data_IF_261514687217
#
_entry.id   IF_261514687217
#
_cell.length_a   1.000
_cell.length_b   1.000
_cell.length_c   1.000
_cell.angle_alpha   90.00
_cell.angle_beta   90.00
_cell.angle_gamma   90.00
#
_symmetry.space_group_name_H-M   'P 1'
#
loop_
_entity.id
_entity.type
_entity.pdbx_description
1 polymer ?
#
# COMPACT_ATOMS: atom_id res chain seq x y z
N UNK A 1 -22.33 2.26 1.07
CA UNK A 1 -20.84 1.55 0.24
C UNK A 1 -19.31 1.03 1.23
N UNK A 2 -19.20 -0.32 0.59
CA UNK A 2 -18.21 -0.66 1.84
C UNK A 2 -16.74 0.10 1.17
N UNK A 3 -15.86 0.67 1.78
CA UNK A 3 -14.84 1.10 1.68
C UNK A 3 -13.39 0.05 0.85
N UNK A 4 -12.77 0.43 -0.04
CA UNK A 4 -11.34 -0.94 0.29
C UNK A 4 -11.02 -0.82 0.83
N UNK A 5 -10.29 -0.54 2.44
CA UNK A 5 -9.78 -0.53 3.84
C UNK A 5 -11.32 -1.75 4.60
N UNK A 6 -12.37 -1.69 4.32
CA UNK A 6 -13.52 -2.46 4.99
C UNK A 6 -13.27 -3.60 4.33
N UNK A 7 -13.45 -3.65 2.62
CA UNK A 7 -12.77 -4.64 2.10
C UNK A 7 -11.99 -5.75 2.72
N UNK A 8 -10.75 -5.31 2.89
CA UNK A 8 -9.42 -5.58 2.87
C UNK A 8 -9.13 -6.47 4.15
N UNK A 9 -9.87 -5.35 5.06
CA UNK A 9 -9.97 -5.96 6.85
C UNK A 9 -10.72 -7.14 6.53
N UNK A 10 -11.87 -7.62 5.93
CA UNK A 10 -12.91 -8.50 5.56
C UNK A 10 -12.40 -9.68 5.10
N UNK A 11 -11.23 -9.27 4.36
CA UNK A 11 -10.57 -10.35 3.53
C UNK A 11 -9.08 -11.02 4.09
N UNK A 12 -9.01 -10.09 4.46
CA UNK A 12 -7.86 -10.76 5.58
C UNK A 12 -7.79 -10.82 7.34
N UNK A 13 -8.48 -10.81 7.70
CA UNK A 13 -9.05 -10.71 9.13
C UNK A 13 -8.13 -9.47 9.68
N UNK A 14 -7.12 -8.67 8.84
CA UNK A 14 -6.74 -7.99 9.87
C UNK A 14 -7.28 -7.00 10.46
N UNK A 15 -6.73 -6.32 11.70
CA UNK A 15 -7.08 -5.08 12.24
C UNK A 15 -6.12 -3.40 11.96
N UNK A 16 -6.72 -2.66 12.48
CA UNK A 16 -5.52 -1.77 11.99
C UNK A 16 -4.42 -1.28 13.39
N UNK A 17 -3.48 -1.47 12.86
CA UNK A 17 -2.03 -1.93 13.98
C UNK A 17 -1.56 -0.42 13.78
N UNK A 18 -1.26 -0.16 15.08
CA UNK A 18 -0.56 1.45 15.29
C UNK A 18 1.38 0.52 15.67
N UNK A 19 2.26 1.39 15.11
CA UNK A 19 3.58 0.71 15.31
C UNK A 19 4.39 1.39 16.39
N UNK A 20 3.79 0.93 17.45
CA UNK A 20 3.90 1.20 18.67
C UNK A 20 5.47 0.36 18.72
N UNK A 21 5.28 -0.74 19.22
CA UNK A 21 6.76 -1.67 18.96
C UNK A 21 7.93 -1.81 18.31
N UNK A 22 9.19 -1.91 18.63
CA UNK A 22 10.29 -1.72 17.47
C UNK A 22 9.79 -2.47 16.44
N UNK A 23 9.52 -3.66 16.86
CA UNK A 23 9.44 -4.87 15.49
C UNK A 23 8.09 -4.22 14.08
N UNK A 24 7.48 -3.51 14.70
CA UNK A 24 6.44 -2.72 14.05
C UNK A 24 7.11 -1.76 13.31
N UNK A 25 7.43 -0.72 13.86
CA UNK A 25 8.74 0.17 13.12
C UNK A 25 9.81 0.16 12.20
N UNK A 26 10.08 -0.97 12.52
CA UNK A 26 11.18 -1.66 11.71
C UNK A 26 10.34 -1.73 10.36
N UNK A 27 9.02 -1.92 10.52
CA UNK A 27 8.61 -2.24 8.76
C UNK A 27 8.14 -0.50 7.99
N UNK A 28 8.71 0.18 8.82
CA UNK A 28 8.28 1.52 7.79
C UNK A 28 9.23 2.04 7.30
N UNK A 29 10.48 1.29 7.22
CA UNK A 29 11.82 1.57 6.18
C UNK A 29 11.78 1.14 4.96
N UNK A 30 10.61 -0.03 4.95
CA UNK A 30 10.36 -0.40 3.83
C UNK A 30 8.75 0.23 3.16
N UNK A 31 8.61 0.76 2.09
CA UNK A 31 7.46 1.22 1.47
C UNK A 31 6.08 0.38 1.46
N UNK A 32 5.35 0.44 2.06
CA UNK A 32 4.27 0.36 2.36
C UNK A 32 3.01 0.00 1.02
N UNK A 33 2.64 -0.46 0.70
CA UNK A 33 1.60 -0.55 -0.47
C UNK A 33 -0.07 0.45 -0.23
N UNK A 34 -0.06 1.03 -1.04
CA UNK A 34 -1.11 1.88 -1.25
C UNK A 34 -2.42 1.55 -1.63
N UNK A 35 -4.19 1.66 -1.65
CA UNK A 35 -4.99 1.49 -2.47
C UNK A 35 -5.07 2.53 -3.61
N UNK A 36 -5.73 2.78 -4.63
CA UNK A 36 -5.62 4.34 -5.45
C UNK A 36 -6.15 5.19 -4.78
N UNK A 37 -7.00 5.07 -3.64
CA UNK A 37 -7.63 6.09 -2.85
C UNK A 37 -6.45 6.62 -2.19
N UNK A 38 -5.44 6.36 -1.45
CA UNK A 38 -4.21 5.96 -0.28
C UNK A 38 -3.50 6.62 -1.43
N UNK A 39 -3.51 6.72 -2.50
CA UNK A 39 -2.52 7.15 -3.32
C UNK A 39 -3.05 8.51 -3.56
N UNK A 40 -4.26 8.95 -4.46
CA UNK A 40 -4.48 10.12 -4.71
C UNK A 40 -5.07 11.17 -2.80
N UNK A 41 -4.66 10.49 -2.57
CA UNK A 41 -4.49 11.34 -1.21
C UNK A 41 -3.10 12.04 -0.90
N UNK A 42 -2.25 10.77 -1.32
CA UNK A 42 -0.85 11.27 -0.73
C UNK A 42 -0.68 12.76 -2.12
N UNK A 43 -0.90 12.47 -3.13
CA UNK A 43 -1.19 13.34 -4.05
C UNK A 43 -1.75 14.37 -4.11
N UNK A 44 -3.10 14.77 -3.58
CA UNK A 44 -3.56 15.57 -3.04
C UNK A 44 -3.10 16.59 -2.20
N UNK A 45 -2.20 15.79 -0.99
CA UNK A 45 -1.62 16.01 -0.49
C UNK A 45 -0.48 16.95 -0.43
N UNK A 46 0.64 17.00 -1.98
CA UNK A 46 1.63 17.45 -2.15
C UNK A 46 2.54 16.52 -2.06
N UNK A 47 2.27 15.24 -1.82
CA UNK A 47 3.74 14.36 -1.70
C UNK A 47 4.16 13.59 -3.55
N UNK A 48 3.73 14.29 -4.34
CA UNK A 48 4.23 13.46 -5.71
C UNK A 48 5.03 13.29 -6.28
N UNK A 49 6.40 14.16 -5.92
CA UNK A 49 7.47 13.75 -6.00
C UNK A 49 8.59 12.90 -5.44
N UNK A 50 7.38 11.96 -4.34
CA UNK A 50 7.85 10.91 -3.65
C UNK A 50 7.02 9.61 -3.56
N UNK A 51 6.71 9.83 -4.63
CA UNK A 51 5.76 8.52 -5.71
C UNK A 51 6.15 8.24 -6.68
N UNK A 52 6.34 6.75 -7.33
CA UNK A 52 7.00 6.53 -8.19
C UNK A 52 5.92 5.30 -9.02
N UNK A 53 5.24 4.99 -10.57
CA UNK A 53 4.83 4.04 -10.87
C UNK A 53 5.64 2.17 -10.30
N UNK A 54 5.20 1.70 -9.93
CA UNK A 54 5.41 0.30 -9.28
C UNK A 54 4.75 -0.51 -9.90
N UNK A 55 5.47 -1.92 -10.54
CA UNK A 55 5.22 -3.08 -11.02
C UNK A 55 5.10 -4.28 -10.12
N UNK A 56 4.10 -4.70 -9.55
CA UNK A 56 3.72 -5.24 -8.29
C UNK A 56 3.77 -6.76 -9.44
N UNK A 57 5.09 -7.46 -8.61
CA UNK A 57 5.07 -8.73 -9.47
C UNK A 57 5.20 -10.10 -8.59
N UNK A 58 4.88 -10.08 -7.71
CA UNK A 58 3.93 -10.94 -6.33
C UNK A 58 3.53 -12.36 -6.98
N UNK A 59 1.95 -11.59 -7.43
CA UNK A 59 1.15 -12.38 -8.22
C UNK A 59 1.76 -13.34 -9.42
N UNK A 60 2.52 -12.67 -10.55
CA UNK A 60 3.20 -13.58 -11.42
C UNK A 60 4.03 -13.89 -11.26
N UNK A 61 5.29 -13.87 -10.10
CA UNK A 61 6.15 -14.91 -9.67
C UNK A 61 5.63 -16.42 -9.33
N UNK A 62 4.36 -16.22 -8.40
CA UNK A 62 3.28 -17.71 -7.96
C UNK A 62 2.78 -17.70 -8.62
N UNK A 63 2.98 -17.98 -9.97
CA UNK A 63 1.49 -18.39 -10.84
C UNK A 63 0.18 -18.40 -10.83
N UNK A 64 0.10 -16.99 -10.25
CA UNK A 64 -1.35 -16.80 -9.52
C UNK A 64 -2.58 -15.59 -10.21
N UNK A 65 -1.53 -15.10 -11.59
CA UNK A 65 -2.20 -14.50 -12.16
C UNK A 65 -1.00 -14.30 -13.40
N UNK A 66 -1.62 -13.88 -14.12
CA UNK A 66 -0.22 -13.94 -15.74
C UNK A 66 0.05 -12.71 -15.81
N UNK A 67 0.13 -11.78 -15.37
CA UNK A 67 0.54 -10.24 -15.46
C UNK A 67 0.99 -9.81 -14.26
N UNK A 68 1.90 -8.77 -14.46
CA UNK A 68 2.27 -7.53 -13.44
C UNK A 68 1.46 -6.60 -13.14
N UNK A 69 0.88 -6.16 -12.01
CA UNK A 69 0.20 -5.58 -11.73
C UNK A 69 1.20 -4.26 -11.76
N UNK A 70 0.81 -2.75 -12.53
CA UNK A 70 1.16 -1.62 -12.26
C UNK A 70 0.16 -0.96 -11.34
N UNK A 71 0.87 -0.26 -10.53
CA UNK A 71 0.56 0.53 -9.35
C UNK A 71 1.58 2.16 -9.46
N UNK A 72 0.81 2.80 -8.28
CA UNK A 72 2.11 4.31 -8.32
C UNK A 72 2.01 4.03 -6.69
N UNK A 73 3.26 3.89 -5.93
CA UNK A 73 3.87 3.58 -4.73
C UNK A 73 4.66 5.14 -4.02
N UNK A 74 4.44 4.90 -2.74
CA UNK A 74 6.07 5.42 -2.35
C UNK A 74 7.31 4.68 -2.77
N UNK A 75 8.48 5.70 -3.22
CA UNK A 75 9.56 5.57 -3.26
C UNK A 75 10.37 4.75 -1.97
N UNK A 76 11.26 3.94 -2.75
CA UNK A 76 12.04 3.27 -2.21
C UNK A 76 13.35 4.59 -2.39
N UNK A 77 13.94 4.86 -1.74
CA UNK A 77 15.78 5.41 -1.90
C UNK A 77 16.33 4.57 -1.13
N UNK A 78 17.98 5.08 -0.80
CA UNK A 78 18.70 4.81 -0.89
C UNK A 78 18.67 4.25 1.02
N UNK A 79 18.01 4.67 1.70
CA UNK A 79 18.28 4.46 2.84
C UNK A 79 17.00 4.09 3.96
N UNK A 80 15.65 3.68 2.65
CA UNK A 80 14.59 3.36 3.17
C UNK A 80 13.31 3.98 2.18
N UNK A 81 12.75 3.78 2.85
CA UNK A 81 11.08 4.12 2.30
C UNK A 81 11.56 5.88 2.65
N UNK A 82 11.06 6.72 1.20
CA UNK A 82 10.88 8.16 1.52
C UNK A 82 10.40 8.87 2.37
N UNK A 83 9.15 8.03 2.93
CA UNK A 83 8.69 8.84 4.21
C UNK A 83 8.97 8.12 5.37
N UNK A 84 10.16 7.47 5.47
CA UNK A 84 10.69 7.01 6.94
C UNK A 84 12.03 8.26 7.57
N UNK A 85 11.64 8.50 8.86
CA UNK A 85 12.18 9.88 9.24
C UNK A 85 12.30 9.07 10.92
N UNK A 86 13.22 9.44 11.56
CA UNK A 86 13.25 9.38 13.22
C UNK A 86 12.80 8.29 13.26
N UNK A 87 12.98 7.02 13.11
CA UNK A 87 12.43 5.47 13.29
C UNK A 87 10.81 5.83 13.28
N UNK A 88 10.34 6.40 12.60
CA UNK A 88 8.82 6.32 12.02
C UNK A 88 8.57 6.62 10.65
N UNK A 89 7.68 6.20 10.71
CA UNK A 89 6.93 6.84 9.21
C UNK A 89 6.19 8.37 9.49
N UNK A 90 6.47 8.97 9.06
CA UNK A 90 5.83 10.84 9.23
C UNK A 90 4.38 10.76 8.73
N UNK A 91 4.08 10.13 7.63
CA UNK A 91 2.56 10.09 7.46
C UNK A 91 1.57 9.42 8.73
N UNK A 92 2.45 8.42 9.61
CA UNK A 92 1.36 8.21 10.74
C UNK A 92 0.70 9.07 11.37
N UNK A 93 1.58 10.54 11.43
CA UNK A 93 1.07 12.01 12.34
C UNK A 93 -0.04 12.80 11.17
N UNK A 94 -0.01 12.57 9.99
CA UNK A 94 -0.84 13.03 9.47
C UNK A 94 -2.15 12.00 8.83
N UNK A 95 -2.52 10.75 9.41
CA UNK A 95 -3.07 10.07 8.75
C UNK A 95 -3.36 9.51 7.54
N UNK A 96 -2.20 9.66 6.69
CA UNK A 96 -1.69 9.53 5.09
C UNK A 96 -1.43 8.14 5.29
N UNK A 97 -0.83 7.38 5.91
CA UNK A 97 -0.47 5.95 6.15
C UNK A 97 -0.88 4.82 5.01
N UNK A 98 -0.55 4.57 3.64
CA UNK A 98 -0.95 3.38 3.21
C UNK A 98 -1.73 2.31 3.43
N UNK A 99 -2.96 1.98 2.96
CA UNK A 99 -3.36 0.95 3.73
C UNK A 99 -2.98 -0.78 3.92
N UNK A 100 -1.46 -1.14 3.10
CA UNK A 100 -1.01 -2.09 3.59
C UNK A 100 -0.42 -1.62 5.35
N UNK A 101 0.41 -0.47 5.32
CA UNK A 101 1.01 0.21 6.51
C UNK A 101 0.13 0.26 7.53
N UNK A 102 -0.92 0.16 7.28
CA UNK A 102 -2.04 0.36 8.40
C UNK A 102 -2.77 -0.35 8.82
N UNK A 103 -2.51 -2.06 8.47
CA UNK A 103 -2.65 -3.52 8.38
C UNK A 103 -1.56 -4.52 8.84
N UNK A 104 -0.70 -3.55 8.39
CA UNK A 104 0.48 -4.24 8.95
C UNK A 104 1.28 -4.97 10.30
N UNK A 105 1.67 -6.17 10.75
CA UNK A 105 1.62 -6.27 11.78
C UNK A 105 2.86 -7.27 11.98
N UNK A 106 3.65 -7.61 12.27
CA UNK A 106 5.17 -8.36 12.26
C UNK A 106 4.92 -9.22 12.89
N UNK A 107 3.54 -9.89 13.39
CA UNK A 107 3.49 -11.28 13.46
C UNK A 107 3.41 -11.99 12.17
N UNK A 108 3.52 -12.77 11.98
CA UNK A 108 3.14 -14.03 10.83
C UNK A 108 1.57 -14.44 11.03
N UNK A 109 0.78 -14.33 10.48
CA UNK A 109 -0.67 -15.39 10.64
C UNK A 109 -0.96 -16.00 9.10
N UNK A 110 -1.30 -16.91 9.50
CA UNK A 110 -2.34 -17.96 7.98
C UNK A 110 -2.76 -17.10 6.92
N UNK A 111 -2.64 -15.88 6.80
CA UNK A 111 -3.38 -15.26 5.55
C UNK A 111 -1.65 -14.63 5.10
N UNK A 112 -0.58 -14.50 5.42
CA UNK A 112 0.79 -14.32 4.82
C UNK A 112 0.86 -15.37 3.98
N UNK A 113 0.61 -16.97 4.20
CA UNK A 113 0.61 -18.07 3.66
C UNK A 113 -0.40 -18.10 2.55
N UNK A 114 -1.60 -17.98 2.78
CA UNK A 114 -2.43 -18.21 1.56
C UNK A 114 -2.53 -16.74 0.76
N UNK A 115 -2.54 -16.85 -0.53
CA UNK A 115 -1.93 -15.56 -1.63
C UNK A 115 -3.49 -14.92 -1.44
N UNK A 116 -4.49 -15.21 -1.91
CA UNK A 116 -5.92 -14.41 -1.29
C UNK A 116 -6.25 -13.95 -0.18
N UNK A 117 -5.81 -14.18 0.86
CA UNK A 117 -5.31 -13.28 1.81
C UNK A 117 -4.19 -12.72 2.30
N UNK A 118 -3.21 -12.70 1.36
CA UNK A 118 -2.62 -11.58 1.57
C UNK A 118 -2.85 -10.29 1.74
N UNK A 119 -2.09 -9.50 2.72
CA UNK A 119 -2.29 -8.00 2.70
C UNK A 119 -1.94 -7.28 1.11
N UNK A 120 -1.03 -7.63 0.60
CA UNK A 120 0.03 -6.88 -0.55
C UNK A 120 -0.77 -7.33 -1.45
N UNK A 121 -1.54 -8.49 -1.55
CA UNK A 121 -2.20 -9.17 -2.92
C UNK A 121 -3.64 -8.19 -2.92
N UNK A 122 -3.79 -8.72 -1.39
CA UNK A 122 -5.59 -7.35 -1.78
C UNK A 122 -5.33 -5.43 -1.81
N UNK A 123 -4.41 -5.24 -1.37
CA UNK A 123 -4.10 -3.64 -2.15
C UNK A 123 -3.77 -3.80 -3.16
N UNK A 124 -2.90 -4.63 -3.89
CA UNK A 124 -2.76 -4.70 -5.31
C UNK A 124 -3.83 -4.77 -6.39
N UNK A 125 -5.08 -5.72 -6.04
CA UNK A 125 -6.04 -5.94 -6.87
C UNK A 125 -7.18 -4.68 -6.55
N UNK A 126 -7.06 -3.74 -6.12
CA UNK A 126 -8.07 -2.64 -5.56
C UNK A 126 -7.13 -2.06 -7.28
N UNK A 127 -6.00 -1.53 -7.80
CA UNK A 127 -5.64 -1.22 -8.92
C UNK A 127 -6.07 -2.02 -10.15
N UNK A 128 -6.51 -2.85 -9.86
CA UNK A 128 -7.48 -4.11 -11.66
C UNK A 128 -8.79 -3.62 -11.16
N UNK A 129 -9.30 -3.12 -10.13
CA UNK A 129 -10.70 -2.97 -9.63
C UNK A 129 -11.67 -1.82 -11.03
N UNK A 130 -12.34 -2.09 -11.89
CA UNK A 130 -12.91 -1.04 -12.24
C UNK A 130 -13.77 -0.35 -11.77
N UNK A 131 -14.36 -0.39 -10.24
CA UNK A 131 -14.70 0.75 -9.46
C UNK A 131 -13.50 2.17 -9.11
N UNK A 132 -12.26 1.41 -9.09
CA UNK A 132 -11.66 2.55 -9.08
C UNK A 132 -10.72 3.41 -10.11
N UNK A 133 -11.62 2.68 -11.61
CA UNK A 133 -10.56 3.39 -12.78
C UNK A 133 -10.39 4.94 -13.06
N UNK A 134 -11.85 5.75 -12.51
CA UNK A 134 -11.76 7.08 -12.13
C UNK A 134 -10.86 7.70 -11.46
N UNK A 135 -10.40 7.29 -10.22
CA UNK A 135 -9.22 7.34 -8.99
C UNK A 135 -8.02 6.74 -9.78
N UNK A 136 -7.88 5.98 -10.79
CA UNK A 136 -6.59 5.61 -11.51
C UNK A 136 -6.41 6.45 -12.11
N UNK A 137 -6.93 7.05 -13.22
CA UNK A 137 -7.26 7.87 -14.34
C UNK A 137 -6.78 9.21 -13.54
N UNK A 138 -7.76 9.39 -12.74
CA UNK A 138 -6.56 10.94 -12.31
C UNK A 138 -5.46 10.95 -11.74
N UNK A 139 -5.14 9.62 -10.56
CA UNK A 139 -3.71 9.49 -10.40
C UNK A 139 -2.70 9.58 -11.53
N UNK A 140 -2.86 9.13 -12.65
CA UNK A 140 -1.90 9.20 -13.84
C UNK A 140 -1.87 10.12 -14.33
N UNK A 141 -3.34 11.31 -14.32
CA UNK A 141 -3.01 12.44 -14.85
C UNK A 141 -2.29 13.60 -14.17
N UNK A 142 -2.68 13.49 -12.92
CA UNK A 142 -1.59 14.19 -12.16
C UNK A 142 -0.14 13.39 -12.24
N UNK A 143 0.17 12.69 -12.24
CA UNK A 143 1.39 11.94 -12.25
C UNK A 143 2.19 11.83 -13.83
N UNK A 144 1.73 12.36 -14.65
CA UNK A 144 2.05 12.72 -16.33
C UNK A 144 2.29 14.39 -16.16
N UNK A 145 2.11 15.15 -15.10
CA UNK A 145 2.70 16.65 -15.58
C UNK A 145 3.88 16.87 -14.84
#
# INVERSE_FOLDING_TARGET
METALQRIIRKTGRRPVECRCRLCRQQCRIPCLGTPEDILRLLKAGYRERLAPTRWAVGLLLGKIPYIVPMVQAKQEAGGCTFFQDGLCELHAAGLKPTEGRLSHHTITMENLKFGMSLSWNVAKEWLDERNFDTIREIVRIMGK
#
